data_IF_786763719744
#
_entry.id   IF_786763719744
#
_cell.length_a   1.000
_cell.length_b   1.000
_cell.length_c   1.000
_cell.angle_alpha   90.00
_cell.angle_beta   90.00
_cell.angle_gamma   90.00
#
_symmetry.space_group_name_H-M   'P 1'
#
loop_
_entity.id
_entity.type
_entity.pdbx_description
1 polymer ?
#
# COMPACT_ATOMS: atom_id res chain seq x y z
N UNK A 1 -41.27 43.55 32.56
CA UNK A 1 -39.95 43.23 32.56
C UNK A 1 -40.50 41.64 32.02
N UNK A 2 -40.34 40.99 30.58
CA UNK A 2 -40.64 39.73 29.71
C UNK A 2 -39.86 39.08 30.61
N UNK A 3 -39.60 38.01 31.23
CA UNK A 3 -38.86 36.71 31.96
C UNK A 3 -38.64 36.04 30.16
N UNK A 4 -37.54 35.52 29.96
CA UNK A 4 -37.41 34.69 28.49
C UNK A 4 -36.90 33.46 29.57
N UNK A 5 -37.63 32.65 29.62
CA UNK A 5 -37.60 31.03 29.98
C UNK A 5 -36.58 30.34 28.97
N UNK A 6 -35.54 30.43 29.35
CA UNK A 6 -34.37 29.77 28.79
C UNK A 6 -34.85 28.10 28.75
N UNK A 7 -35.45 27.54 27.65
CA UNK A 7 -35.30 26.13 27.81
C UNK A 7 -33.72 25.36 27.78
N UNK A 8 -33.54 24.87 28.71
CA UNK A 8 -32.66 23.90 28.67
C UNK A 8 -32.54 22.40 28.18
N UNK A 9 -31.71 22.08 27.88
CA UNK A 9 -31.65 20.88 26.71
C UNK A 9 -31.80 19.81 28.02
N UNK A 10 -32.23 18.53 27.67
CA UNK A 10 -32.44 17.27 28.47
C UNK A 10 -31.76 16.89 28.25
N UNK A 11 -31.14 15.86 29.73
CA UNK A 11 -30.34 14.82 29.65
C UNK A 11 -31.16 13.67 28.59
N UNK A 12 -32.28 13.54 28.10
CA UNK A 12 -32.75 12.36 27.38
C UNK A 12 -32.19 13.22 25.94
N UNK A 13 -32.33 13.88 25.76
CA UNK A 13 -32.07 14.52 24.23
C UNK A 13 -30.50 14.25 24.24
N UNK A 14 -29.36 14.50 24.81
CA UNK A 14 -28.50 14.33 24.97
C UNK A 14 -27.59 12.77 24.95
N UNK A 15 -28.57 11.59 25.39
CA UNK A 15 -28.74 10.40 25.44
C UNK A 15 -28.81 9.56 24.14
N UNK A 16 -29.84 10.22 23.51
CA UNK A 16 -30.12 9.79 22.46
C UNK A 16 -30.04 10.06 21.10
N UNK A 17 -28.87 11.41 21.38
CA UNK A 17 -27.78 11.91 19.95
C UNK A 17 -26.78 11.14 20.07
N UNK A 18 -25.58 10.60 21.45
CA UNK A 18 -24.96 9.90 21.44
C UNK A 18 -25.02 8.54 21.70
N UNK A 19 -26.23 7.89 21.31
CA UNK A 19 -26.55 6.84 21.13
C UNK A 19 -26.59 6.59 19.27
N UNK A 20 -27.36 7.80 18.85
CA UNK A 20 -27.08 7.51 17.09
C UNK A 20 -25.71 7.93 16.82
N UNK A 21 -25.32 8.64 17.64
CA UNK A 21 -23.61 8.98 17.03
C UNK A 21 -22.83 7.88 16.95
N UNK A 22 -23.15 7.14 18.45
CA UNK A 22 -22.35 5.87 18.20
C UNK A 22 -22.68 4.69 17.34
N UNK A 23 -23.78 4.53 16.86
CA UNK A 23 -24.12 3.08 15.69
C UNK A 23 -24.13 4.20 14.59
N UNK A 24 -23.84 4.84 14.03
CA UNK A 24 -23.27 5.21 12.55
C UNK A 24 -21.57 5.85 12.74
N UNK A 25 -20.90 5.98 13.79
CA UNK A 25 -19.70 5.33 14.28
C UNK A 25 -19.21 3.92 13.83
N UNK A 26 -20.03 3.25 14.45
CA UNK A 26 -19.56 1.77 14.75
C UNK A 26 -19.51 1.14 13.24
N UNK A 27 -20.48 1.70 12.41
CA UNK A 27 -20.54 1.07 10.65
C UNK A 27 -19.14 1.95 9.92
N UNK A 28 -18.77 3.14 10.43
CA UNK A 28 -18.72 4.11 9.23
C UNK A 28 -16.63 3.75 9.63
N UNK A 29 -16.66 3.77 10.64
CA UNK A 29 -15.11 3.40 11.15
C UNK A 29 -14.63 2.39 10.50
N UNK A 30 -15.05 0.85 10.07
CA UNK A 30 -14.06 0.02 9.41
C UNK A 30 -14.05 0.43 7.93
N UNK A 31 -15.37 0.77 7.18
CA UNK A 31 -15.30 1.42 5.92
C UNK A 31 -14.24 2.68 5.46
N UNK A 32 -14.19 3.76 6.09
CA UNK A 32 -12.91 4.73 6.58
C UNK A 32 -11.37 4.28 6.32
N UNK A 33 -10.80 3.49 7.54
CA UNK A 33 -9.62 2.89 7.70
C UNK A 33 -9.78 1.85 6.17
N UNK A 34 -10.79 1.43 5.89
CA UNK A 34 -10.05 0.41 4.23
C UNK A 34 -9.94 1.54 3.42
N UNK A 35 -10.81 2.58 3.34
CA UNK A 35 -10.73 3.45 2.38
C UNK A 35 -9.15 4.57 2.56
N UNK A 36 -8.68 4.60 3.60
CA UNK A 36 -7.18 5.39 4.16
C UNK A 36 -6.13 4.56 3.48
N UNK A 37 -6.44 3.08 3.76
CA UNK A 37 -5.67 2.05 3.62
C UNK A 37 -5.08 2.15 1.97
N UNK A 38 -6.43 2.11 1.30
CA UNK A 38 -6.49 1.92 -0.14
C UNK A 38 -5.57 3.63 -0.93
N UNK A 39 -6.04 4.45 -0.04
CA UNK A 39 -5.42 5.83 -0.89
C UNK A 39 -3.92 5.64 -0.33
N UNK A 40 -3.26 5.22 0.97
CA UNK A 40 -2.19 4.93 1.04
C UNK A 40 -1.28 4.58 0.09
N UNK A 41 -2.07 2.80 -0.35
CA UNK A 41 -0.99 1.76 -1.23
C UNK A 41 -1.27 2.67 -2.86
N UNK A 42 -2.44 3.64 -3.08
CA UNK A 42 -2.43 4.23 -4.35
C UNK A 42 -1.35 4.90 -4.54
N UNK A 43 -1.14 5.87 -3.45
CA UNK A 43 -0.02 6.71 -3.13
C UNK A 43 1.72 6.28 -3.68
N UNK A 44 1.65 4.87 -3.38
CA UNK A 44 2.82 4.60 -3.74
C UNK A 44 2.90 3.73 -5.29
N UNK A 45 1.98 4.04 -5.96
CA UNK A 45 2.01 3.43 -6.81
C UNK A 45 2.52 4.43 -8.18
N UNK A 46 2.67 5.68 -8.08
CA UNK A 46 3.41 6.58 -8.83
C UNK A 46 4.91 6.51 -8.79
N UNK A 47 5.60 6.24 -7.72
CA UNK A 47 6.66 6.35 -7.38
C UNK A 47 7.29 4.81 -7.78
N UNK A 48 6.44 3.75 -7.98
CA UNK A 48 6.75 2.27 -8.23
C UNK A 48 6.76 2.59 -9.39
N UNK A 49 6.23 3.00 -10.15
CA UNK A 49 6.31 3.20 -11.60
C UNK A 49 7.83 4.17 -12.30
N UNK A 50 7.69 4.91 -11.41
CA UNK A 50 9.44 6.20 -11.91
C UNK A 50 10.29 4.71 -11.69
N UNK A 51 10.50 4.42 -10.17
CA UNK A 51 11.55 3.28 -10.62
C UNK A 51 11.39 2.26 -11.46
N UNK A 52 10.54 1.93 -11.89
CA UNK A 52 10.10 0.89 -12.96
C UNK A 52 11.14 1.01 -14.19
N UNK A 53 10.28 2.58 -14.78
CA UNK A 53 10.67 3.19 -15.90
C UNK A 53 12.20 3.44 -15.97
N UNK A 54 12.76 3.86 -14.48
CA UNK A 54 14.25 4.19 -14.18
C UNK A 54 14.92 2.62 -14.58
N UNK A 55 14.06 1.34 -13.90
CA UNK A 55 15.32 0.35 -14.14
C UNK A 55 15.04 -0.36 -15.95
N UNK A 56 13.96 0.17 -16.69
CA UNK A 56 13.67 -0.39 -17.85
C UNK A 56 14.89 0.53 -18.86
N UNK A 57 14.85 1.75 -18.30
CA UNK A 57 15.87 2.68 -19.08
C UNK A 57 17.51 1.87 -18.69
N UNK A 58 17.88 1.87 -17.74
CA UNK A 58 19.01 1.20 -17.25
C UNK A 58 19.02 -0.20 -17.92
N UNK A 59 18.44 -1.17 -18.32
CA UNK A 59 17.98 -2.47 -18.71
C UNK A 59 18.84 -2.57 -20.15
N UNK A 60 17.79 -0.94 -21.07
CA UNK A 60 18.68 -0.65 -22.26
C UNK A 60 19.98 -0.61 -22.55
N UNK A 61 20.38 0.09 -21.76
CA UNK A 61 21.74 0.62 -21.20
C UNK A 61 22.84 -0.94 -21.00
N UNK A 62 22.83 -1.71 -20.27
CA UNK A 62 23.35 -2.84 -19.50
C UNK A 62 23.18 -4.25 -19.96
N UNK A 63 22.06 -4.39 -20.66
CA UNK A 63 20.91 -5.45 -20.92
C UNK A 63 20.40 -6.67 -19.37
N UNK A 64 20.83 -5.72 -18.32
CA UNK A 64 20.46 -6.47 -16.65
C UNK A 64 19.97 -5.57 -16.15
N UNK A 65 19.32 -5.88 -15.03
CA UNK A 65 18.11 -5.27 -14.06
C UNK A 65 19.54 -4.40 -12.67
N UNK A 66 19.21 -3.69 -11.66
CA UNK A 66 20.07 -3.41 -11.11
C UNK A 66 19.35 -3.85 -9.47
N UNK A 67 20.22 -4.00 -8.48
CA UNK A 67 19.79 -3.95 -7.15
C UNK A 67 20.19 -2.92 -6.07
N UNK A 68 20.61 -1.81 -7.05
CA UNK A 68 21.14 -0.49 -6.56
C UNK A 68 20.46 0.93 -7.18
N UNK A 69 19.97 1.51 -6.10
CA UNK A 69 19.31 2.53 -6.60
C UNK A 69 19.52 3.85 -6.70
N UNK A 70 21.42 3.77 -6.34
CA UNK A 70 22.34 4.46 -6.64
C UNK A 70 22.59 4.51 -8.39
N UNK A 71 22.67 3.35 -9.13
CA UNK A 71 22.65 3.49 -10.76
C UNK A 71 21.52 3.89 -11.60
N UNK A 72 20.21 3.67 -10.84
CA UNK A 72 19.25 4.65 -11.45
C UNK A 72 19.21 5.99 -12.04
N UNK A 73 18.84 6.41 -12.90
CA UNK A 73 18.37 7.87 -13.21
C UNK A 73 16.92 8.22 -12.87
N UNK A 74 16.46 8.26 -10.66
CA UNK A 74 15.32 8.42 -10.48
C UNK A 74 14.90 9.31 -9.29
N UNK A 75 14.75 10.31 -9.87
CA UNK A 75 14.19 11.62 -9.06
C UNK A 75 13.20 11.17 -7.68
N UNK A 76 14.08 10.59 -6.40
CA UNK A 76 13.21 10.24 -5.21
C UNK A 76 12.54 11.42 -4.55
N UNK A 77 11.28 11.72 -3.80
CA UNK A 77 11.08 12.69 -2.86
C UNK A 77 12.16 12.77 -1.70
N UNK A 78 12.24 14.23 -1.47
CA UNK A 78 13.25 15.12 -0.55
C UNK A 78 12.52 14.08 1.02
N UNK A 79 13.73 13.79 1.71
CA UNK A 79 13.81 13.09 3.19
C UNK A 79 13.78 11.28 2.96
N UNK A 80 14.21 10.58 1.74
CA UNK A 80 14.56 9.53 1.80
C UNK A 80 15.67 9.29 2.91
N UNK A 81 15.81 8.03 3.14
CA UNK A 81 17.40 7.57 4.08
C UNK A 81 17.75 6.09 3.21
N UNK A 82 18.16 5.82 3.18
CA UNK A 82 18.97 4.46 2.44
C UNK A 82 19.13 3.53 3.14
N UNK A 83 18.53 2.58 3.77
CA UNK A 83 18.70 1.58 4.45
C UNK A 83 19.88 0.15 3.86
N UNK A 84 19.83 -0.12 2.49
CA UNK A 84 20.48 -0.45 1.92
C UNK A 84 20.53 0.07 0.21
N UNK A 85 21.77 -0.42 -0.62
CA UNK A 85 21.64 0.06 -2.02
C UNK A 85 19.94 -0.39 -2.75
N UNK A 86 19.51 -1.45 -2.25
CA UNK A 86 18.37 -1.70 -3.19
C UNK A 86 16.90 -1.06 -2.40
N UNK A 87 17.37 -0.46 -1.23
CA UNK A 87 15.89 0.51 -0.59
C UNK A 87 15.99 1.83 -0.36
N UNK A 88 14.85 2.32 -0.29
CA UNK A 88 15.08 4.00 -0.23
C UNK A 88 13.57 3.85 1.10
N UNK A 89 13.71 4.67 2.28
CA UNK A 89 12.78 4.35 3.06
C UNK A 89 12.45 5.79 3.85
N UNK A 90 11.29 5.99 4.28
CA UNK A 90 10.95 7.53 4.67
C UNK A 90 10.39 7.52 6.33
N UNK A 91 10.48 8.42 6.61
CA UNK A 91 9.95 8.90 8.14
C UNK A 91 8.51 8.38 8.44
N UNK A 92 7.88 8.62 7.38
CA UNK A 92 6.39 8.21 7.43
C UNK A 92 6.04 6.64 7.11
N UNK A 93 7.14 6.22 7.05
CA UNK A 93 6.61 4.27 7.51
C UNK A 93 6.91 3.95 5.83
N UNK A 94 6.77 4.98 5.09
CA UNK A 94 6.90 4.26 3.22
C UNK A 94 8.40 3.58 3.11
N UNK A 95 8.52 2.64 2.21
CA UNK A 95 9.46 2.63 1.78
C UNK A 95 9.68 1.60 0.37
N UNK A 96 10.66 1.70 -0.67
CA UNK A 96 10.21 1.14 -1.89
C UNK A 96 11.93 0.28 -2.05
N UNK A 97 11.70 -0.70 -2.55
CA UNK A 97 12.88 -2.10 -2.26
C UNK A 97 12.71 -2.77 -3.98
N UNK A 98 14.31 -3.14 -4.75
CA UNK A 98 14.72 -3.68 -5.65
C UNK A 98 14.35 -4.90 -5.25
N UNK A 99 13.81 -6.18 -5.99
CA UNK A 99 14.02 -7.25 -5.33
C UNK A 99 14.03 -7.82 -6.72
N UNK A 100 14.99 -9.15 -6.65
CA UNK A 100 15.07 -10.49 -7.81
C UNK A 100 14.69 -11.35 -7.42
N UNK A 101 13.54 -12.23 -7.43
CA UNK A 101 13.05 -13.38 -7.31
C UNK A 101 13.69 -14.54 -7.33
N UNK A 102 14.85 -15.19 -7.07
CA UNK A 102 15.14 -16.37 -7.39
C UNK A 102 14.50 -17.54 -7.12
N UNK A 103 13.82 -18.55 -7.78
CA UNK A 103 14.35 -18.84 -9.34
C UNK A 103 13.54 -18.10 -10.02
N UNK A 104 12.59 -17.64 -9.59
CA UNK A 104 11.62 -17.06 -11.26
C UNK A 104 11.93 -16.08 -12.07
N UNK A 105 13.33 -15.61 -12.02
CA UNK A 105 13.86 -14.52 -12.98
C UNK A 105 12.85 -13.22 -12.80
N UNK A 106 12.15 -12.77 -11.63
CA UNK A 106 11.43 -12.09 -11.80
C UNK A 106 11.90 -10.86 -11.04
N UNK A 107 12.02 -9.54 -11.74
CA UNK A 107 12.76 -8.57 -10.69
C UNK A 107 11.43 -7.57 -10.81
N UNK A 108 11.54 -6.53 -9.72
CA UNK A 108 10.06 -6.05 -9.43
C UNK A 108 10.28 -4.94 -8.14
N UNK A 109 9.95 -4.12 -8.41
CA UNK A 109 9.94 -2.87 -7.26
C UNK A 109 9.04 -2.95 -6.36
N UNK A 110 8.95 -3.18 -4.71
CA UNK A 110 7.92 -3.34 -3.70
C UNK A 110 8.23 -1.63 -3.01
N UNK A 111 6.50 -1.30 -3.00
CA UNK A 111 6.49 -0.32 -2.31
C UNK A 111 5.31 -0.64 -1.09
N UNK A 112 5.66 -0.04 -0.06
CA UNK A 112 4.62 -0.41 1.34
C UNK A 112 5.03 0.36 2.44
N UNK A 113 4.14 0.68 3.09
CA UNK A 113 4.16 1.30 4.17
C UNK A 113 4.79 0.46 5.67
N UNK A 114 5.31 0.79 6.49
CA UNK A 114 6.09 -0.41 7.22
C UNK A 114 5.00 -0.24 8.99
N UNK A 115 4.69 1.10 8.52
CA UNK A 115 4.26 1.93 9.87
C UNK A 115 2.36 1.05 10.27
N UNK A 116 1.56 1.41 8.95
CA UNK A 116 0.40 1.35 9.17
C UNK A 116 -0.20 0.18 7.71
N UNK A 117 0.36 -0.35 7.18
CA UNK A 117 0.32 -1.31 6.32
C UNK A 117 1.03 -2.42 6.36
N UNK A 118 1.12 -3.35 7.37
CA UNK A 118 2.11 -4.19 7.27
C UNK A 118 1.27 -5.18 7.37
N UNK A 119 0.51 -5.45 6.78
CA UNK A 119 0.04 -7.22 6.15
C UNK A 119 -0.17 -6.88 4.29
N UNK A 120 0.29 -5.83 4.10
CA UNK A 120 0.16 -5.47 2.54
C UNK A 120 1.27 -4.97 1.90
N UNK A 121 1.60 -5.10 0.31
CA UNK A 121 2.68 -4.57 -0.16
C UNK A 121 2.13 -4.24 -2.01
N UNK A 122 2.92 -3.22 -2.44
CA UNK A 122 2.55 -3.52 -3.86
C UNK A 122 3.89 -3.81 -4.31
N UNK A 123 3.72 -5.12 -5.54
CA UNK A 123 5.03 -5.36 -6.16
C UNK A 123 4.55 -5.26 -7.55
N UNK A 124 5.20 -4.31 -8.08
CA UNK A 124 5.59 -3.82 -10.15
C UNK A 124 6.62 -4.54 -10.74
N UNK A 125 6.21 -5.82 -11.39
CA UNK A 125 7.22 -6.39 -11.87
C UNK A 125 7.84 -5.44 -13.55
N UNK A 126 9.28 -5.99 -13.58
CA UNK A 126 9.77 -5.18 -14.69
C UNK A 126 9.39 -6.17 -15.37
N UNK A 127 10.03 -5.28 -17.04
CA UNK A 127 9.17 -6.31 -18.27
C UNK A 127 10.26 -7.13 -18.84
N UNK A 128 11.58 -6.96 -18.63
CA UNK A 128 12.13 -8.73 -19.21
C UNK A 128 11.89 -9.34 -18.18
N UNK A 129 11.37 -9.96 -17.13
CA UNK A 129 10.99 -11.27 -16.56
C UNK A 129 9.95 -12.29 -16.63
N UNK A 130 10.06 -12.93 -15.94
CA UNK A 130 8.95 -13.65 -15.94
C UNK A 130 7.31 -13.22 -15.95
N UNK A 131 7.33 -12.56 -15.61
CA UNK A 131 5.84 -11.69 -15.18
C UNK A 131 5.85 -10.01 -15.65
N UNK A 132 5.91 -10.08 -16.96
CA UNK A 132 6.13 -8.46 -17.66
C UNK A 132 5.19 -7.51 -17.39
N UNK A 133 6.02 -6.35 -16.62
CA UNK A 133 4.73 -5.32 -16.12
C UNK A 133 3.68 -5.42 -15.48
N UNK A 134 3.72 -6.37 -14.48
CA UNK A 134 2.37 -6.13 -14.08
C UNK A 134 2.57 -6.02 -12.51
N UNK A 135 0.94 -5.41 -12.07
CA UNK A 135 1.07 -4.44 -10.91
C UNK A 135 0.16 -5.91 -10.05
N UNK A 136 0.84 -5.99 -8.77
CA UNK A 136 0.18 -6.83 -7.95
C UNK A 136 -0.22 -6.25 -6.67
N UNK A 137 -0.88 -6.31 -5.99
CA UNK A 137 -1.28 -6.26 -4.56
C UNK A 137 -1.33 -7.80 -3.93
N UNK A 138 -0.26 -7.71 -2.59
CA UNK A 138 0.04 -8.65 -1.84
C UNK A 138 -0.39 -8.55 -0.60
N UNK A 139 -1.26 -9.25 -0.78
CA UNK A 139 -2.01 -9.62 0.89
C UNK A 139 -0.98 -10.25 2.22
N UNK A 140 -0.39 -10.33 3.18
CA UNK A 140 -0.10 -11.20 3.84
C UNK A 140 -1.07 -11.53 4.88
N UNK A 141 -0.82 -13.21 5.24
CA UNK A 141 -1.75 -14.09 6.18
C UNK A 141 -3.17 -13.62 5.47
N UNK A 142 -4.25 -15.05 6.16
CA UNK A 142 -5.41 -14.38 6.09
C UNK A 142 -5.80 -13.36 6.75
N UNK A 143 -5.58 -12.70 6.67
CA UNK A 143 -5.53 -11.24 7.49
C UNK A 143 -6.95 -10.43 6.36
N UNK A 144 -8.64 -10.67 6.32
CA UNK A 144 -9.55 -10.35 6.19
C UNK A 144 -9.23 -8.57 5.12
N UNK A 145 -8.38 -7.68 6.32
CA UNK A 145 -8.61 -6.37 6.02
C UNK A 145 -7.54 -5.61 4.45
N UNK A 146 -6.54 -6.85 4.56
CA UNK A 146 -5.32 -6.85 3.58
C UNK A 146 -5.91 -7.81 2.36
N UNK A 147 -7.23 -8.44 2.04
CA UNK A 147 -7.62 -9.29 1.25
C UNK A 147 -8.73 -8.39 0.74
N UNK A 148 -9.44 -7.38 1.80
CA UNK A 148 -10.50 -6.52 1.14
C UNK A 148 -9.98 -5.37 0.94
N UNK A 149 -8.83 -4.79 1.01
CA UNK A 149 -8.21 -3.56 0.35
C UNK A 149 -7.44 -4.10 -1.17
N UNK A 150 -6.84 -5.03 -0.90
CA UNK A 150 -6.30 -5.35 -2.78
C UNK A 150 -7.51 -5.81 -3.44
N UNK A 151 -8.37 -6.47 -3.10
CA UNK A 151 -9.80 -6.46 -4.23
C UNK A 151 -10.22 -5.17 -4.28
N UNK A 152 -10.60 -4.31 -3.04
CA UNK A 152 -11.47 -3.05 -3.74
C UNK A 152 -10.23 -2.10 -4.60
N UNK A 153 -9.02 -2.60 -5.06
CA UNK A 153 -8.42 -2.04 -6.01
C UNK A 153 -8.86 -2.54 -7.30
N UNK A 154 -9.61 -3.05 -7.39
CA UNK A 154 -9.70 -4.18 -8.55
C UNK A 154 -9.21 -5.30 -8.66
N UNK A 155 -8.25 -5.73 -7.86
CA UNK A 155 -7.79 -7.00 -7.91
C UNK A 155 -8.17 -8.72 -8.02
N UNK A 156 -7.33 -9.17 -9.05
CA UNK A 156 -8.11 -10.47 -9.16
C UNK A 156 -6.98 -11.48 -8.46
N UNK A 157 -7.96 -12.11 -7.91
CA UNK A 157 -6.60 -13.35 -7.20
C UNK A 157 -6.04 -13.87 -8.59
N UNK A 158 -4.55 -14.08 -8.08
CA UNK A 158 -3.76 -14.39 -9.43
C UNK A 158 -2.59 -15.81 -8.95
N UNK A 159 -2.69 -15.78 -7.60
CA UNK A 159 -2.08 -17.08 -7.34
C UNK A 159 -1.74 -16.75 -5.65
N UNK A 160 -2.16 -18.22 -4.64
CA UNK A 160 -1.74 -18.16 -3.14
C UNK A 160 -0.56 -19.60 -3.28
N UNK A 161 -0.18 -18.73 -1.57
CA UNK A 161 0.44 -19.77 -1.04
C UNK A 161 2.13 -19.13 -1.10
N UNK A 162 2.29 -18.66 -0.46
CA UNK A 162 3.45 -17.69 -0.04
C UNK A 162 4.79 -18.60 1.10
N UNK A 163 5.65 -19.11 0.82
CA UNK A 163 6.67 -19.21 1.21
C UNK A 163 8.23 -18.25 1.56
N UNK A 164 8.58 -17.77 2.30
CA UNK A 164 8.97 -17.91 3.68
C UNK A 164 9.10 -16.90 5.11
N UNK A 165 7.52 -16.49 5.19
CA UNK A 165 7.00 -15.91 6.26
C UNK A 165 4.87 -16.46 6.62
N UNK A 166 5.07 -16.66 5.50
CA UNK A 166 3.54 -17.20 6.28
C UNK A 166 2.61 -17.17 4.74
N UNK A 167 1.09 -17.89 4.76
CA UNK A 167 -0.14 -17.73 4.19
C UNK A 167 0.20 -16.22 3.40
N UNK A 168 0.12 -16.32 1.96
CA UNK A 168 -0.34 -14.77 1.84
C UNK A 168 -1.23 -15.14 0.23
N UNK A 169 -1.46 -13.98 -0.10
CA UNK A 169 -2.61 -13.98 -1.50
C UNK A 169 -1.99 -12.57 -2.22
N UNK A 170 -1.76 -13.15 -3.68
CA UNK A 170 -1.60 -12.02 -5.13
C UNK A 170 -2.42 -11.67 -5.52
N UNK A 171 -3.08 -10.19 -5.74
CA UNK A 171 -3.91 -10.14 -6.75
C UNK A 171 -3.14 -9.58 -7.79
N UNK A 172 -3.83 -9.28 -8.72
CA UNK A 172 -3.37 -8.80 -10.05
C UNK A 172 -4.10 -7.74 -10.29
N UNK A 173 -3.94 -6.15 -10.31
CA UNK A 173 -4.86 -5.29 -10.21
C UNK A 173 -4.57 -4.52 -11.68
N UNK A 174 -3.57 -4.77 -12.76
CA UNK A 174 -3.82 -4.53 -14.08
C UNK A 174 -3.01 -5.73 -14.85
#
# INVERSE_FOLDING_TARGET
MKANIKKGFTLIELLVVVLIIGILAAIALPQYQKTADKSRLIGLLPLCKAIKDAEERYFLMTGEYTLDFDNLDVEMPSGSSSSTTSRRSYSNGDYFNLVADTPSTTWAVYGRNSKVLKDFLLRVTLDNGKSNGKIYCYAYNENKRAHGVCKSLGGKLSSTGCSSTGPCSYYQIL
#
